data_IF_822268210547
#
_entry.id   IF_822268210547
#
_cell.length_a   1.000
_cell.length_b   1.000
_cell.length_c   1.000
_cell.angle_alpha   90.00
_cell.angle_beta   90.00
_cell.angle_gamma   90.00
#
_symmetry.space_group_name_H-M   'P 1'
#
loop_
_entity.id
_entity.type
_entity.pdbx_description
1 polymer ?
#
# COMPACT_ATOMS: atom_id res chain seq x y z
N UNK A 1 0.10 -4.81 -3.55
CA UNK A 1 0.10 -5.49 -2.28
C UNK A 1 1.01 -6.64 -2.16
N UNK A 2 1.01 -7.74 -3.27
CA UNK A 2 2.55 -8.10 -3.20
C UNK A 2 3.74 -7.64 -2.79
N UNK A 3 4.22 -6.52 -3.38
CA UNK A 3 5.48 -6.20 -2.69
C UNK A 3 5.73 -5.72 -1.13
N UNK A 4 4.27 -5.12 -0.91
CA UNK A 4 4.81 -4.74 0.62
C UNK A 4 4.36 -6.05 1.35
N UNK A 5 3.57 -7.21 1.05
CA UNK A 5 4.26 -8.54 1.80
C UNK A 5 5.59 -8.91 1.60
N UNK A 6 6.33 -8.80 0.39
CA UNK A 6 7.18 -8.89 0.64
C UNK A 6 8.44 -7.84 0.83
N UNK A 7 8.04 -6.89 1.01
CA UNK A 7 8.99 -6.00 2.06
C UNK A 7 8.95 -6.30 3.50
N UNK A 8 7.86 -7.03 3.63
CA UNK A 8 7.39 -7.09 5.31
C UNK A 8 8.19 -8.22 5.22
N UNK A 9 8.00 -9.31 4.76
CA UNK A 9 8.48 -10.67 4.80
C UNK A 9 9.70 -10.56 5.09
N UNK A 10 10.28 -9.79 4.11
CA UNK A 10 12.27 -9.80 3.78
C UNK A 10 12.87 -9.00 5.15
N UNK A 11 11.75 -8.22 5.98
CA UNK A 11 12.11 -7.24 6.89
C UNK A 11 12.14 -8.21 8.31
N UNK A 12 11.16 -9.29 8.50
CA UNK A 12 11.35 -10.16 9.61
C UNK A 12 12.19 -10.90 9.26
N UNK A 13 12.84 -11.94 7.98
CA UNK A 13 13.64 -12.52 7.44
C UNK A 13 14.88 -11.73 8.29
N UNK A 14 15.22 -10.76 7.87
CA UNK A 14 16.60 -9.99 7.90
C UNK A 14 16.35 -9.64 9.44
N UNK A 15 15.71 -10.01 10.06
CA UNK A 15 15.50 -9.39 11.46
C UNK A 15 16.03 -10.68 12.67
N UNK A 16 15.11 -11.69 11.80
CA UNK A 16 15.43 -12.89 12.73
C UNK A 16 16.73 -13.77 12.35
N UNK A 17 17.78 -13.30 11.10
CA UNK A 17 18.89 -13.69 11.07
C UNK A 17 19.56 -13.03 11.81
N UNK A 18 19.41 -11.95 12.23
CA UNK A 18 20.49 -10.28 12.91
C UNK A 18 19.42 -10.15 14.29
N UNK A 19 18.85 -11.35 14.99
CA UNK A 19 18.54 -10.87 16.09
C UNK A 19 19.20 -10.89 17.13
N UNK A 20 20.92 -10.90 16.83
CA UNK A 20 22.16 -11.17 17.97
C UNK A 20 22.48 -9.88 17.78
N UNK A 21 22.54 -9.37 16.65
CA UNK A 21 22.91 -7.53 16.63
C UNK A 21 21.59 -6.83 17.45
N UNK A 22 20.55 -6.95 17.15
CA UNK A 22 19.27 -6.03 17.64
C UNK A 22 19.56 -6.45 19.52
N UNK A 23 19.95 -7.86 19.92
CA UNK A 23 20.22 -7.93 21.52
C UNK A 23 21.33 -7.15 21.59
N UNK A 24 22.51 -6.85 20.89
CA UNK A 24 23.98 -6.65 21.51
C UNK A 24 23.82 -5.08 21.42
N UNK A 25 22.80 -4.44 20.53
CA UNK A 25 22.50 -2.77 20.50
C UNK A 25 21.72 -2.32 21.56
N UNK A 26 21.04 -3.90 22.09
CA UNK A 26 19.72 -3.33 23.53
C UNK A 26 18.68 -2.65 22.55
N UNK A 27 18.22 -2.66 20.90
CA UNK A 27 17.57 -2.38 20.58
C UNK A 27 16.13 -2.68 20.37
N UNK A 28 15.28 -2.19 20.66
CA UNK A 28 13.66 -2.53 20.80
C UNK A 28 13.57 -3.08 19.45
N UNK A 29 12.73 -4.10 19.46
CA UNK A 29 11.99 -4.77 18.01
C UNK A 29 11.31 -3.82 17.14
N UNK A 30 10.91 -2.93 17.27
CA UNK A 30 9.70 -2.14 16.87
C UNK A 30 10.99 -0.87 16.38
N UNK A 31 11.74 -0.67 16.82
CA UNK A 31 13.21 0.09 16.29
C UNK A 31 13.46 -0.38 15.28
N UNK A 32 14.17 -1.62 15.64
CA UNK A 32 14.89 -2.13 14.48
C UNK A 32 13.68 -2.69 13.30
N UNK A 33 12.99 -3.11 13.53
CA UNK A 33 12.10 -3.31 12.65
C UNK A 33 11.71 -2.26 11.34
N UNK A 34 11.58 -0.54 12.05
CA UNK A 34 11.23 0.50 11.82
C UNK A 34 12.90 0.88 10.59
N UNK A 35 13.77 0.87 11.07
CA UNK A 35 14.94 1.16 10.95
C UNK A 35 14.99 -0.19 9.60
N UNK A 36 15.37 -1.39 9.60
CA UNK A 36 15.02 -2.28 8.62
C UNK A 36 14.13 -2.38 7.45
N UNK A 37 12.99 -1.66 7.94
CA UNK A 37 12.19 -1.60 6.30
C UNK A 37 11.81 -0.74 6.00
N UNK A 38 12.43 0.27 6.50
CA UNK A 38 12.59 2.05 5.67
C UNK A 38 14.19 1.67 4.66
N UNK A 39 15.13 0.74 5.17
CA UNK A 39 16.50 0.69 4.50
C UNK A 39 15.96 -0.08 3.23
N UNK A 40 14.97 -0.99 3.56
CA UNK A 40 14.84 -2.23 2.60
C UNK A 40 13.71 -1.57 1.42
N UNK A 41 12.82 -0.52 1.98
CA UNK A 41 12.07 0.50 0.92
C UNK A 41 12.93 0.53 -0.03
N UNK A 42 13.59 1.91 0.78
CA UNK A 42 14.67 2.49 -0.16
C UNK A 42 15.65 1.53 -1.48
N UNK A 43 16.33 0.34 -0.74
CA UNK A 43 16.89 -0.76 -1.74
C UNK A 43 15.93 -1.05 -2.89
N UNK A 44 14.58 -1.28 -2.59
CA UNK A 44 13.91 -2.01 -3.27
C UNK A 44 13.28 -1.25 -4.02
N UNK A 45 13.39 0.35 -4.01
CA UNK A 45 13.11 1.64 -4.83
C UNK A 45 11.25 1.46 -4.58
N UNK A 46 10.80 1.32 -3.28
CA UNK A 46 9.50 1.23 -2.69
C UNK A 46 9.22 2.41 -2.02
N UNK A 47 8.13 3.10 -2.26
CA UNK A 47 7.78 4.26 -1.80
C UNK A 47 6.96 3.72 -0.72
N UNK A 48 7.46 3.46 0.59
CA UNK A 48 6.12 3.58 1.66
C UNK A 48 4.78 4.17 1.79
N UNK A 49 5.00 5.54 1.38
CA UNK A 49 3.45 6.42 1.22
C UNK A 49 2.96 6.01 -0.12
N UNK A 50 1.47 5.82 0.26
CA UNK A 50 0.56 5.53 -1.29
C UNK A 50 0.82 6.20 -2.04
N UNK A 51 0.69 7.58 -1.48
CA UNK A 51 0.94 9.28 -2.34
C UNK A 51 1.83 8.98 -3.45
N UNK A 52 3.47 8.98 -2.55
CA UNK A 52 4.57 9.03 -3.67
C UNK A 52 4.23 8.00 -4.40
N UNK A 53 4.05 6.53 -3.89
CA UNK A 53 3.91 5.40 -4.35
C UNK A 53 3.44 5.35 -5.99
N UNK A 54 2.29 6.05 -5.77
CA UNK A 54 1.26 6.68 -7.01
C UNK A 54 2.10 6.92 -7.64
N UNK A 55 2.66 8.41 -7.65
CA UNK A 55 3.52 9.00 -8.34
C UNK A 55 4.77 8.66 -9.04
N UNK A 56 5.28 7.52 -8.40
CA UNK A 56 6.43 6.82 -8.89
C UNK A 56 5.80 5.54 -9.88
N UNK A 57 4.49 5.03 -9.55
CA UNK A 57 3.91 4.49 -10.63
C UNK A 57 3.66 5.15 -11.84
N UNK A 58 3.27 6.32 -11.71
CA UNK A 58 3.07 6.84 -12.73
C UNK A 58 3.92 7.57 -13.79
N UNK A 59 4.99 7.60 -13.01
CA UNK A 59 6.51 7.99 -14.01
C UNK A 59 6.48 6.59 -14.61
N UNK A 60 6.47 5.48 -13.82
CA UNK A 60 7.00 3.81 -14.63
C UNK A 60 6.08 4.17 -15.45
N UNK A 61 4.50 3.84 -15.53
CA UNK A 61 3.76 3.57 -16.91
C UNK A 61 4.00 4.89 -18.05
N UNK A 62 4.34 5.98 -17.44
CA UNK A 62 4.45 7.18 -18.58
C UNK A 62 6.16 6.52 -18.87
N UNK A 63 6.70 5.98 -18.71
CA UNK A 63 8.55 5.88 -19.28
C UNK A 63 7.89 4.21 -19.85
N UNK A 64 6.96 3.20 -19.98
CA UNK A 64 6.85 2.00 -20.72
C UNK A 64 6.02 3.03 -21.85
N UNK A 65 5.29 3.55 -21.69
CA UNK A 65 4.52 3.82 -22.70
C UNK A 65 5.11 4.66 -23.66
N UNK A 66 6.64 5.42 -23.04
CA UNK A 66 6.95 6.15 -24.53
C UNK A 66 7.83 5.23 -24.76
N UNK A 67 8.53 4.13 -24.28
CA UNK A 67 9.28 3.11 -25.01
C UNK A 67 8.32 2.44 -25.93
N UNK A 68 7.27 1.70 -25.64
CA UNK A 68 6.42 1.13 -26.62
C UNK A 68 6.47 1.71 -28.42
N UNK A 69 6.76 1.24 -28.69
CA UNK A 69 7.29 1.36 -30.44
C UNK A 69 6.12 1.31 -31.02
N UNK A 70 5.00 0.80 -30.84
CA UNK A 70 3.26 0.26 -31.25
C UNK A 70 2.54 1.67 -30.70
N UNK A 71 2.75 2.24 -30.01
CA UNK A 71 1.74 3.31 -29.58
C UNK A 71 2.35 5.32 -30.20
N UNK A 72 1.42 5.26 -31.01
CA UNK A 72 1.84 6.96 -31.39
C UNK A 72 1.16 8.10 -30.06
N UNK A 73 2.16 8.70 -29.99
CA UNK A 73 2.25 9.66 -28.77
C UNK A 73 2.00 10.89 -29.54
N UNK A 74 0.82 11.99 -29.31
CA UNK A 74 0.71 13.29 -29.72
C UNK A 74 0.79 14.09 -28.69
N UNK A 75 0.88 14.06 -27.23
CA UNK A 75 1.18 14.79 -26.35
C UNK A 75 2.11 14.76 -25.77
N UNK A 76 2.50 15.96 -24.61
CA UNK A 76 3.75 15.66 -23.77
C UNK A 76 3.88 14.90 -23.24
N UNK A 77 5.01 14.24 -22.44
CA UNK A 77 4.99 12.91 -21.29
C UNK A 77 4.79 13.44 -20.35
N UNK A 78 4.78 14.83 -19.96
CA UNK A 78 4.20 15.70 -18.61
C UNK A 78 2.45 15.82 -18.47
N UNK A 79 2.30 15.69 -19.48
CA UNK A 79 0.84 15.69 -19.64
C UNK A 79 -0.33 14.12 -19.25
N UNK A 80 1.03 13.13 -20.17
CA UNK A 80 0.28 11.84 -19.87
C UNK A 80 0.25 11.43 -18.78
N UNK A 81 2.18 11.88 -17.98
CA UNK A 81 2.21 11.57 -16.59
C UNK A 81 1.06 11.99 -15.45
N UNK A 82 0.85 13.38 -16.01
CA UNK A 82 -0.40 13.77 -14.97
C UNK A 82 -1.71 12.91 -15.22
N UNK A 83 -1.96 12.93 -16.22
CA UNK A 83 -3.08 12.30 -16.34
C UNK A 83 -3.20 10.59 -15.78
N UNK A 84 -2.26 10.13 -16.04
CA UNK A 84 -2.03 8.55 -15.28
C UNK A 84 -1.89 8.83 -13.52
N UNK A 85 -1.56 9.73 -13.23
CA UNK A 85 -1.51 10.18 -11.89
C UNK A 85 -2.36 10.66 -11.13
N UNK A 86 -3.48 11.38 -11.90
CA UNK A 86 -4.57 11.74 -12.03
C UNK A 86 -5.87 10.22 -11.41
N UNK A 87 -5.84 9.56 -12.52
CA UNK A 87 -6.24 8.27 -12.18
C UNK A 87 -6.03 7.07 -11.24
N UNK A 88 -4.61 7.12 -10.73
CA UNK A 88 -4.51 6.54 -9.86
C UNK A 88 -4.58 7.40 -8.51
N UNK A 89 -4.29 8.41 -7.89
CA UNK A 89 -5.06 9.36 -7.01
C UNK A 89 -6.44 9.36 -7.03
N UNK A 90 -7.39 8.80 -7.85
CA UNK A 90 -8.48 9.00 -8.26
C UNK A 90 -8.73 7.48 -7.19
N UNK A 91 -8.52 6.44 -8.15
CA UNK A 91 -8.35 5.16 -7.01
C UNK A 91 -8.26 4.81 -5.77
N UNK A 92 -7.00 5.50 -5.33
CA UNK A 92 -6.33 5.55 -4.34
C UNK A 92 -7.55 6.53 -3.01
N UNK A 93 -7.96 7.35 -3.51
CA UNK A 93 -9.20 7.92 -2.72
C UNK A 93 -10.46 6.85 -2.50
N UNK A 94 -10.80 7.00 -3.45
CA UNK A 94 -12.29 5.28 -3.69
C UNK A 94 -11.89 4.74 -2.62
N UNK A 95 -10.67 3.76 -2.45
CA UNK A 95 -9.61 2.92 -1.90
C UNK A 95 -10.17 3.78 -0.18
N UNK A 96 -9.35 4.80 0.01
CA UNK A 96 -9.61 5.01 1.20
C UNK A 96 -11.26 5.84 2.04
N UNK A 97 -11.95 5.68 1.09
CA UNK A 97 -13.42 6.10 1.39
C UNK A 97 -14.47 4.67 1.57
N UNK A 98 -13.59 4.13 0.80
CA UNK A 98 -14.53 2.27 1.33
C UNK A 98 -13.74 1.95 2.53
N UNK A 99 -12.59 2.33 2.84
CA UNK A 99 -11.97 2.05 4.05
C UNK A 99 -12.68 2.68 5.39
N UNK A 100 -13.10 4.00 5.02
CA UNK A 100 -13.53 4.90 6.02
C UNK A 100 -14.83 4.12 6.09
N UNK A 101 -15.69 4.14 4.88
CA UNK A 101 -17.28 3.19 5.05
C UNK A 101 -17.53 2.30 5.88
N UNK A 102 -16.55 0.91 5.90
CA UNK A 102 -16.17 0.04 6.30
C UNK A 102 -16.09 0.26 7.66
N UNK A 103 -15.13 0.90 7.95
CA UNK A 103 -14.95 0.82 9.74
C UNK A 103 -16.02 1.25 10.64
N UNK A 104 -16.45 2.99 9.34
CA UNK A 104 -17.74 3.05 10.45
C UNK A 104 -18.89 2.36 10.77
N UNK A 105 -19.00 1.59 9.72
CA UNK A 105 -20.18 0.19 9.79
C UNK A 105 -19.87 -0.26 10.79
N UNK A 106 -18.82 -0.92 10.86
CA UNK A 106 -18.22 -1.37 12.19
C UNK A 106 -18.38 -0.85 13.18
N UNK A 107 -17.91 0.14 13.49
CA UNK A 107 -18.81 1.17 14.61
C UNK A 107 -19.36 1.28 15.11
N UNK A 108 -20.86 1.24 14.06
CA UNK A 108 -21.87 1.41 13.96
C UNK A 108 -22.99 0.00 14.99
N UNK A 109 -22.01 -1.19 14.96
CA UNK A 109 -22.92 -2.39 15.52
C UNK A 109 -22.91 -1.82 17.25
N UNK A 110 -23.93 -2.36 18.03
CA UNK A 110 -24.23 -2.09 19.18
C UNK A 110 -23.17 -2.61 20.12
N UNK A 111 -22.44 -3.77 19.83
CA UNK A 111 -21.14 -4.34 20.76
C UNK A 111 -19.74 -3.61 20.44
N UNK A 112 -19.21 -3.09 21.07
CA UNK A 112 -17.75 -2.41 20.70
C UNK A 112 -17.03 -3.41 20.54
N UNK A 113 -16.62 -3.80 18.95
CA UNK A 113 -16.05 -4.19 18.36
C UNK A 113 -14.47 -3.79 18.20
N UNK A 114 -13.25 -4.24 19.15
CA UNK A 114 -12.03 -3.95 19.10
C UNK A 114 -11.47 -4.30 18.12
N UNK A 115 -10.38 -3.13 17.13
CA UNK A 115 -10.18 -2.97 15.86
C UNK A 115 -8.49 -3.80 15.96
N UNK A 116 -8.32 -5.10 14.87
CA UNK A 116 -7.47 -5.67 14.77
C UNK A 116 -7.58 -7.31 15.53
N UNK A 117 -8.90 -7.22 16.29
CA UNK A 117 -9.50 -8.68 16.93
C UNK A 117 -9.80 -9.67 15.70
N UNK A 118 -9.87 -11.09 15.81
CA UNK A 118 -10.53 -11.50 14.55
C UNK A 118 -11.93 -11.59 13.94
N UNK A 119 -12.29 -11.11 15.22
CA UNK A 119 -13.95 -10.78 14.81
C UNK A 119 -14.45 -9.36 14.23
N UNK A 120 -13.24 -8.70 14.19
CA UNK A 120 -13.45 -6.88 13.59
C UNK A 120 -12.67 -7.30 12.11
N UNK A 121 -11.40 -8.22 12.13
CA UNK A 121 -10.85 -9.11 10.39
C UNK A 121 -12.19 -9.40 9.61
N UNK A 122 -13.05 -10.30 10.48
CA UNK A 122 -13.63 -11.16 9.76
C UNK A 122 -14.66 -10.11 9.15
N UNK A 123 -15.48 -9.15 10.21
CA UNK A 123 -16.25 -8.36 9.90
C UNK A 123 -15.97 -7.80 8.82
N UNK A 124 -14.55 -7.22 8.48
CA UNK A 124 -14.05 -5.76 7.90
C UNK A 124 -13.97 -6.44 6.75
N UNK A 125 -13.20 -7.44 6.27
CA UNK A 125 -13.08 -8.84 5.27
C UNK A 125 -14.86 -8.66 4.32
N UNK A 126 -15.62 -9.00 5.04
CA UNK A 126 -16.99 -8.86 4.19
C UNK A 126 -17.57 -8.25 4.07
N UNK A 127 -17.65 -6.69 5.00
CA UNK A 127 -17.75 -5.96 4.36
C UNK A 127 -17.39 -4.95 3.64
N UNK A 128 -16.24 -4.45 3.24
CA UNK A 128 -15.46 -4.32 2.09
C UNK A 128 -15.55 -5.05 1.06
N UNK A 129 -15.79 -6.32 1.30
CA UNK A 129 -16.47 -7.07 -0.22
C UNK A 129 -17.52 -6.58 -0.59
N UNK A 130 -18.50 -6.35 0.28
CA UNK A 130 -20.05 -5.80 -0.20
C UNK A 130 -19.52 -4.37 -0.42
N UNK A 131 -18.58 -3.43 -0.16
CA UNK A 131 -18.37 -1.89 -0.49
C UNK A 131 -17.95 -2.04 -1.96
N UNK A 132 -17.03 -2.96 -2.36
CA UNK A 132 -16.49 -3.04 -3.33
C UNK A 132 -17.75 -3.52 -4.68
N UNK A 133 -18.26 -4.85 -4.05
CA UNK A 133 -19.67 -5.33 -5.08
C UNK A 133 -20.18 -3.80 -5.36
N UNK A 134 -20.52 -2.97 -4.21
CA UNK A 134 -22.10 -2.18 -4.53
C UNK A 134 -21.21 -0.90 -5.41
N UNK A 135 -20.10 -1.09 -5.63
CA UNK A 135 -18.98 0.18 -6.59
C UNK A 135 -19.06 -0.65 -8.49
N UNK A 136 -18.96 -1.66 -8.24
CA UNK A 136 -19.09 -2.74 -9.37
C UNK A 136 -17.57 -3.01 -9.11
N UNK A 137 -16.72 -3.35 -8.44
CA UNK A 137 -15.54 -3.44 -8.41
C UNK A 137 -14.94 -4.57 -8.11
N UNK A 138 -16.09 -5.48 -7.57
CA UNK A 138 -15.44 -6.44 -7.50
C UNK A 138 -16.43 -7.49 -8.22
#
# INVERSE_FOLDING_TARGET
EEEEKLLDERTREILREKMHLVEEASLDYRTAYKAVRSKLAEEMNININKRERMNQIAGMIKDLILEDDTVEIYEEPHIIRSRIRAILMEALREEEEIDKEVRERIKSYSRRIVEGTPEWNHLYKRIYEDALKRRGLL
#
